data_IF_059496910046
#
_entry.id   IF_059496910046
#
_cell.length_a   1.000
_cell.length_b   1.000
_cell.length_c   1.000
_cell.angle_alpha   90.00
_cell.angle_beta   90.00
_cell.angle_gamma   90.00
#
_symmetry.space_group_name_H-M   'P 1'
#
loop_
_entity.id
_entity.type
_entity.pdbx_description
1 polymer ?
#
# COMPACT_ATOMS: atom_id res chain seq x y z
N UNK A 1 -19.44 -30.21 52.70
CA UNK A 1 -19.64 -31.62 52.22
C UNK A 1 -18.51 -30.94 50.56
N UNK A 2 -17.35 -31.21 50.28
CA UNK A 2 -16.84 -30.68 48.70
C UNK A 2 -17.95 -31.16 46.91
N UNK A 3 -18.52 -30.22 47.27
CA UNK A 3 -19.07 -30.24 45.60
C UNK A 3 -17.96 -30.51 44.62
N UNK A 4 -17.93 -31.53 43.85
CA UNK A 4 -17.18 -32.06 42.83
C UNK A 4 -17.41 -31.73 41.69
N UNK A 5 -16.82 -31.45 40.63
CA UNK A 5 -17.51 -31.10 39.32
C UNK A 5 -18.38 -32.09 38.98
N UNK A 6 -18.74 -32.07 37.55
CA UNK A 6 -19.35 -33.70 36.82
C UNK A 6 -18.78 -33.91 35.77
N UNK A 7 -18.60 -34.75 35.54
CA UNK A 7 -17.68 -35.08 34.43
C UNK A 7 -18.32 -34.45 33.20
N UNK A 8 -19.52 -34.04 32.89
CA UNK A 8 -19.76 -33.21 31.75
C UNK A 8 -19.70 -31.69 32.13
N UNK A 9 -19.13 -31.29 33.23
CA UNK A 9 -19.07 -29.89 33.08
C UNK A 9 -17.48 -29.93 32.83
N UNK A 10 -16.93 -30.58 33.39
CA UNK A 10 -15.24 -30.79 33.13
C UNK A 10 -14.86 -30.76 31.43
N UNK A 11 -15.71 -31.68 31.34
CA UNK A 11 -15.58 -31.91 29.41
C UNK A 11 -16.06 -30.65 28.61
N UNK A 12 -16.86 -29.66 28.86
CA UNK A 12 -17.02 -28.13 28.37
C UNK A 12 -15.93 -27.43 28.82
N UNK A 13 -15.81 -27.22 30.00
CA UNK A 13 -14.19 -26.45 30.35
C UNK A 13 -13.33 -27.12 29.20
N UNK A 14 -12.75 -28.43 28.94
CA UNK A 14 -11.47 -29.03 28.52
C UNK A 14 -11.70 -28.36 27.09
N UNK A 15 -13.16 -28.50 26.51
CA UNK A 15 -13.36 -28.27 25.15
C UNK A 15 -13.14 -26.35 25.31
N UNK A 16 -13.86 -25.84 25.69
CA UNK A 16 -13.84 -24.36 26.07
C UNK A 16 -12.13 -23.81 26.11
N UNK A 17 -11.29 -24.50 26.59
CA UNK A 17 -10.26 -24.30 26.80
C UNK A 17 -9.16 -24.51 25.75
N UNK A 18 -9.82 -25.88 24.99
CA UNK A 18 -8.84 -25.84 23.46
C UNK A 18 -9.37 -25.27 22.89
N UNK A 19 -10.33 -24.67 22.25
CA UNK A 19 -11.01 -23.43 21.23
C UNK A 19 -10.74 -22.72 21.84
N UNK A 20 -10.36 -22.15 22.48
CA UNK A 20 -9.81 -20.62 23.30
C UNK A 20 -8.34 -20.68 23.07
N UNK A 21 -7.51 -21.44 22.77
CA UNK A 21 -5.98 -21.79 22.39
C UNK A 21 -6.45 -21.18 20.84
N UNK A 22 -6.73 -19.69 20.45
CA UNK A 22 -6.54 -19.46 19.10
C UNK A 22 -4.77 -19.07 19.35
N UNK A 23 -4.30 -19.48 18.10
CA UNK A 23 -2.95 -19.62 18.05
C UNK A 23 -2.51 -17.98 17.65
N UNK A 24 -1.98 -16.86 18.42
CA UNK A 24 -1.01 -16.06 17.41
C UNK A 24 -0.55 -16.32 16.64
N UNK A 25 -0.81 -15.79 15.19
CA UNK A 25 -0.60 -15.96 14.07
C UNK A 25 1.19 -16.12 14.31
N UNK A 26 2.19 -16.98 13.85
CA UNK A 26 3.66 -16.51 14.17
C UNK A 26 3.53 -15.72 13.25
N UNK A 27 4.20 -14.86 13.47
CA UNK A 27 4.68 -13.17 13.03
C UNK A 27 6.08 -13.50 12.44
N UNK A 28 6.03 -14.19 11.17
CA UNK A 28 6.99 -14.27 10.20
C UNK A 28 7.47 -13.25 9.58
N UNK A 29 8.82 -13.18 9.74
CA UNK A 29 9.36 -11.93 9.21
C UNK A 29 9.39 -12.20 7.38
N UNK A 30 9.07 -11.53 6.34
CA UNK A 30 8.48 -11.69 4.98
C UNK A 30 9.74 -11.00 4.57
N UNK A 31 9.85 -10.00 4.77
CA UNK A 31 11.22 -8.92 4.47
C UNK A 31 10.91 -8.00 5.44
N UNK A 32 12.26 -7.22 5.13
CA UNK A 32 12.68 -5.56 5.21
C UNK A 32 13.12 -4.66 4.22
N UNK A 33 11.76 -3.38 4.06
CA UNK A 33 12.51 -2.67 2.74
C UNK A 33 13.40 -1.84 3.37
N UNK A 34 14.80 -2.14 3.15
CA UNK A 34 15.99 -1.43 3.32
C UNK A 34 15.58 0.09 3.89
N UNK A 35 16.06 0.66 5.07
CA UNK A 35 16.21 2.02 5.43
C UNK A 35 14.88 3.10 4.75
N UNK A 36 14.34 2.53 3.90
CA UNK A 36 12.77 3.41 3.42
C UNK A 36 11.49 2.68 4.03
N UNK A 37 10.77 3.87 4.94
CA UNK A 37 9.35 3.24 5.00
C UNK A 37 8.32 3.48 4.15
N UNK A 38 7.17 2.70 4.28
CA UNK A 38 6.02 2.19 3.96
C UNK A 38 5.25 3.78 4.44
N UNK A 39 4.55 4.40 3.63
CA UNK A 39 4.03 6.07 3.92
C UNK A 39 2.47 5.48 4.47
N UNK A 40 2.31 4.86 3.43
CA UNK A 40 0.89 4.67 3.40
C UNK A 40 0.23 3.68 2.29
N UNK A 41 -0.81 2.98 2.78
CA UNK A 41 -1.33 1.65 2.47
C UNK A 41 -2.57 1.44 2.07
N UNK A 42 -3.17 1.01 0.74
CA UNK A 42 -4.66 0.97 0.79
C UNK A 42 -4.88 -0.23 -0.35
N UNK A 43 -5.73 -0.88 0.31
CA UNK A 43 -6.45 -2.36 0.56
C UNK A 43 -7.53 -2.12 -0.65
N UNK A 44 -7.77 -3.01 -2.12
CA UNK A 44 -8.51 -3.15 -3.05
C UNK A 44 -8.71 -4.43 -3.29
N UNK A 45 -9.76 -5.18 -2.83
CA UNK A 45 -9.88 -6.20 -3.54
C UNK A 45 -9.37 -7.42 -2.53
N UNK A 46 -8.63 -7.80 -3.92
CA UNK A 46 -7.40 -8.80 -3.52
C UNK A 46 -6.11 -8.29 -3.46
N UNK A 47 -6.07 -6.70 -3.46
CA UNK A 47 -4.69 -6.57 -3.90
C UNK A 47 -4.26 -5.42 -2.52
N UNK A 48 -3.34 -5.20 -2.11
CA UNK A 48 -2.35 -4.02 -1.11
C UNK A 48 -1.23 -3.12 -2.39
N UNK A 49 -1.94 -2.20 -2.22
CA UNK A 49 -1.03 -1.18 -2.96
C UNK A 49 -0.56 0.08 -1.61
N UNK A 50 0.77 -0.21 -2.35
CA UNK A 50 1.79 0.88 -0.65
C UNK A 50 2.61 1.64 -1.80
N UNK A 51 2.71 2.80 -1.12
CA UNK A 51 3.88 3.87 -1.24
C UNK A 51 5.13 4.03 -0.29
N UNK A 52 6.36 3.82 -1.07
CA UNK A 52 7.60 3.80 -0.29
C UNK A 52 8.12 4.37 -1.42
N UNK A 53 9.53 5.17 -0.73
CA UNK A 53 9.90 6.22 -1.41
C UNK A 53 11.52 5.29 -2.17
N UNK A 54 11.19 5.48 -3.76
CA UNK A 54 10.67 5.77 -4.79
C UNK A 54 9.72 5.28 -5.20
N UNK A 55 8.25 5.28 -4.95
CA UNK A 55 8.06 4.25 -5.75
C UNK A 55 6.30 3.57 -5.58
N UNK A 56 5.72 2.41 -5.83
CA UNK A 56 4.86 1.49 -5.71
C UNK A 56 4.98 0.36 -5.65
N UNK A 57 4.23 -0.47 -4.83
CA UNK A 57 4.16 -2.03 -5.12
C UNK A 57 2.72 -2.06 -4.65
N UNK A 58 2.53 -3.42 -5.65
CA UNK A 58 1.59 -3.78 -5.44
C UNK A 58 1.67 -5.40 -5.16
N UNK A 59 1.28 -5.97 -4.03
CA UNK A 59 0.96 -7.79 -3.44
C UNK A 59 -0.10 -8.01 -3.45
N UNK A 60 -0.50 -9.24 -3.94
CA UNK A 60 -1.64 -9.85 -3.66
C UNK A 60 -1.77 -10.43 -2.40
N UNK A 61 -2.96 -10.03 -1.54
CA UNK A 61 -3.22 -10.42 -1.09
C UNK A 61 -4.69 -11.75 -0.55
N UNK A 62 -4.90 -12.40 -1.64
CA UNK A 62 -6.27 -12.85 -1.43
C UNK A 62 -5.52 -14.22 -0.82
N UNK A 63 -4.56 -14.77 -0.39
CA UNK A 63 -4.40 -15.75 1.15
C UNK A 63 -3.86 -14.90 1.85
N UNK A 64 -4.54 -14.23 2.57
CA UNK A 64 -4.28 -13.10 4.08
C UNK A 64 -2.65 -13.94 4.70
N UNK A 65 -2.60 -15.51 4.87
CA UNK A 65 -1.33 -15.79 4.97
C UNK A 65 -0.21 -16.03 4.64
N UNK A 66 -0.70 -15.94 3.78
CA UNK A 66 0.48 -16.01 2.31
C UNK A 66 0.53 -14.74 1.56
N UNK A 67 0.73 -13.32 1.64
CA UNK A 67 0.72 -12.25 0.47
C UNK A 67 1.97 -12.50 -0.43
N UNK A 68 1.59 -12.19 -1.86
CA UNK A 68 2.40 -12.43 -3.00
C UNK A 68 2.52 -11.44 -3.43
N UNK A 69 4.29 -10.45 -3.64
CA UNK A 69 4.66 -9.83 -4.27
C UNK A 69 4.49 -9.75 -5.78
N UNK A 70 3.32 -9.04 -6.62
CA UNK A 70 2.52 -8.92 -7.67
C UNK A 70 3.62 -8.21 -8.38
N UNK A 71 4.08 -6.80 -8.25
CA UNK A 71 4.76 -5.64 -9.01
C UNK A 71 5.06 -4.49 -8.25
N UNK A 72 6.32 -4.09 -9.24
CA UNK A 72 6.49 -2.84 -8.42
C UNK A 72 7.15 -1.79 -9.21
N UNK A 73 6.12 -0.16 -9.26
CA UNK A 73 6.61 0.89 -10.10
C UNK A 73 7.54 1.91 -9.49
N UNK A 74 8.56 2.19 -10.24
CA UNK A 74 9.85 3.03 -9.63
C UNK A 74 8.85 4.62 -10.21
N UNK A 75 8.88 5.73 -9.08
CA UNK A 75 8.24 6.78 -9.19
C UNK A 75 9.01 8.17 -8.47
N UNK A 76 9.85 8.65 -9.48
CA UNK A 76 10.92 9.75 -8.48
C UNK A 76 9.81 10.34 -7.93
N UNK A 77 10.72 10.92 -6.69
CA UNK A 77 10.41 11.80 -5.55
C UNK A 77 9.72 10.97 -4.40
N UNK A 78 9.77 11.53 -3.52
CA UNK A 78 8.51 10.71 -1.68
C UNK A 78 7.64 10.65 -2.10
N UNK A 79 6.79 9.58 -1.68
CA UNK A 79 5.43 9.04 -2.38
C UNK A 79 5.24 9.30 -0.74
N UNK A 80 3.97 9.86 -0.37
CA UNK A 80 3.90 9.97 0.81
C UNK A 80 2.58 9.06 1.10
N UNK A 81 1.15 9.52 0.25
CA UNK A 81 -0.43 9.41 0.20
C UNK A 81 -0.49 8.53 -1.01
N UNK A 82 -1.89 7.66 -0.74
CA UNK A 82 -2.41 6.84 -1.88
C UNK A 82 -3.84 6.81 -1.54
N UNK A 83 -4.07 6.86 -2.69
CA UNK A 83 -5.76 6.44 -2.56
C UNK A 83 -5.86 6.00 -3.83
N UNK A 84 -6.95 4.50 -3.86
CA UNK A 84 -6.95 3.17 -5.00
C UNK A 84 -8.78 3.92 -5.52
N UNK A 85 -9.02 4.19 -6.61
CA UNK A 85 -10.32 3.85 -7.50
C UNK A 85 -10.33 3.32 -8.17
N UNK A 86 -11.04 1.87 -8.56
CA UNK A 86 -11.26 1.37 -9.30
C UNK A 86 -10.09 1.13 -9.95
N UNK A 87 -9.48 1.32 -11.25
CA UNK A 87 -7.94 0.90 -12.13
C UNK A 87 -7.28 2.18 -11.99
N UNK A 88 -7.48 3.07 -10.99
CA UNK A 88 -6.68 4.20 -10.95
C UNK A 88 -5.93 4.07 -9.62
N UNK A 89 -4.72 4.15 -9.19
CA UNK A 89 -3.73 4.48 -7.97
C UNK A 89 -3.86 6.34 -8.40
N UNK A 90 -3.56 7.20 -6.98
CA UNK A 90 -3.10 8.47 -7.05
C UNK A 90 -2.30 8.53 -6.13
N UNK A 91 -1.51 9.03 -6.30
CA UNK A 91 0.07 8.85 -5.48
C UNK A 91 0.15 10.59 -5.09
N UNK A 92 0.06 10.56 -4.17
CA UNK A 92 0.79 12.60 -3.34
C UNK A 92 1.88 12.24 -3.08
N UNK A 93 2.92 13.32 -3.20
CA UNK A 93 3.83 13.15 -2.95
C UNK A 93 4.96 14.88 -2.42
N UNK A 94 6.32 14.69 -2.63
CA UNK A 94 7.03 15.59 -2.56
C UNK A 94 7.21 16.53 -3.85
N UNK A 95 7.36 17.87 -3.81
CA UNK A 95 7.22 18.78 -4.94
C UNK A 95 5.50 18.65 -5.50
N UNK A 96 4.74 18.99 -4.74
CA UNK A 96 3.07 19.34 -4.68
C UNK A 96 2.81 18.51 -6.31
N UNK A 97 3.26 16.86 -6.09
CA UNK A 97 2.80 16.60 -7.39
C UNK A 97 1.59 15.51 -7.20
N UNK A 98 0.69 15.26 -8.42
CA UNK A 98 -0.27 14.67 -8.27
C UNK A 98 0.08 13.36 -8.88
N UNK A 99 0.05 12.38 -9.15
CA UNK A 99 0.10 11.05 -9.76
C UNK A 99 -0.27 10.25 -9.65
N UNK A 100 -0.99 9.74 -11.11
CA UNK A 100 -1.79 8.99 -11.86
C UNK A 100 -1.98 7.74 -12.34
N UNK A 101 -1.91 6.40 -11.63
CA UNK A 101 -1.05 5.39 -12.11
C UNK A 101 -2.37 4.46 -12.81
N UNK A 102 -2.49 4.21 -13.93
CA UNK A 102 -3.07 2.90 -14.30
C UNK A 102 -3.02 1.79 -13.86
N UNK A 103 -3.50 0.74 -12.95
CA UNK A 103 -3.36 -0.31 -12.33
C UNK A 103 -4.35 -1.66 -12.48
N UNK A 104 -4.94 -1.41 -13.74
CA UNK A 104 -6.02 -2.16 -14.59
C UNK A 104 -5.39 -3.44 -14.87
N UNK A 105 -4.01 -3.59 -14.76
CA UNK A 105 -3.37 -5.02 -14.72
C UNK A 105 -2.29 -4.69 -13.77
N UNK A 106 -2.20 -5.38 -12.64
CA UNK A 106 -1.60 -5.45 -11.46
C UNK A 106 0.12 -5.57 -11.48
N UNK A 107 0.01 -6.68 -12.38
CA UNK A 107 1.43 -7.27 -13.09
C UNK A 107 1.99 -6.13 -13.48
N UNK A 108 1.49 -4.76 -14.41
CA UNK A 108 2.25 -4.18 -15.02
C UNK A 108 1.84 -2.36 -15.27
N UNK A 109 1.83 -2.07 -13.53
CA UNK A 109 1.52 -0.72 -13.96
C UNK A 109 1.89 0.02 -14.43
N UNK A 110 1.52 1.49 -14.81
CA UNK A 110 1.68 2.24 -15.50
C UNK A 110 1.46 3.75 -14.99
N UNK A 111 2.44 4.45 -15.12
CA UNK A 111 2.33 5.79 -14.81
C UNK A 111 1.49 7.00 -15.95
N UNK A 112 0.54 7.21 -15.83
CA UNK A 112 -0.45 7.63 -17.42
C UNK A 112 -0.54 9.21 -16.74
N UNK A 113 0.17 9.94 -15.57
CA UNK A 113 -0.08 11.39 -15.80
C UNK A 113 0.75 11.59 -14.52
N UNK A 114 1.27 12.97 -14.12
CA UNK A 114 1.75 13.67 -13.28
C UNK A 114 1.52 14.82 -13.21
N UNK A 115 0.93 15.70 -12.80
CA UNK A 115 0.10 17.01 -12.38
C UNK A 115 1.11 17.81 -11.25
N UNK A 116 1.73 18.40 -11.22
CA UNK A 116 1.76 19.49 -9.99
C UNK A 116 0.36 20.72 -9.84
N UNK A 117 0.13 20.69 -8.67
CA UNK A 117 -0.78 21.14 -8.00
C UNK A 117 -0.28 22.81 -7.23
N UNK A 118 0.74 23.08 -7.09
CA UNK A 118 1.29 24.44 -6.70
C UNK A 118 1.88 24.91 -7.82
N UNK A 119 1.40 24.54 -9.34
CA UNK A 119 1.53 25.37 -10.44
C UNK A 119 0.41 27.01 -10.39
N UNK A 120 0.44 27.47 -9.18
CA UNK A 120 0.46 28.99 -9.28
C UNK A 120 1.56 30.14 -10.20
N UNK A 121 1.05 30.26 -11.45
CA UNK A 121 1.09 30.91 -12.47
C UNK A 121 2.46 31.08 -13.02
N UNK A 122 2.97 30.21 -13.96
CA UNK A 122 3.81 31.09 -14.75
C UNK A 122 3.80 32.33 -15.63
N UNK A 123 2.57 32.70 -15.29
CA UNK A 123 2.11 34.37 -16.13
C UNK A 123 2.55 35.46 -14.98
N UNK A 124 3.43 35.61 -14.36
CA UNK A 124 3.45 36.47 -13.19
C UNK A 124 5.17 36.93 -13.12
N UNK A 125 6.13 35.73 -13.87
CA UNK A 125 7.35 36.39 -13.62
C UNK A 125 7.86 36.20 -15.23
N UNK A 126 7.60 37.12 -16.19
CA UNK A 126 8.41 37.21 -17.06
C UNK A 126 9.48 36.90 -17.86
N UNK A 127 9.75 35.94 -17.90
CA UNK A 127 10.50 35.01 -18.68
C UNK A 127 10.67 35.34 -20.51
N UNK A 128 11.07 36.13 -21.02
CA UNK A 128 10.71 35.76 -22.68
C UNK A 128 11.23 33.99 -23.20
N UNK A 129 10.54 33.85 -23.70
CA UNK A 129 10.93 33.12 -24.45
C UNK A 129 12.21 32.78 -25.06
N UNK A 130 13.12 31.91 -24.63
CA UNK A 130 14.46 32.08 -25.12
C UNK A 130 14.15 31.00 -26.84
N UNK A 131 13.99 31.74 -27.46
CA UNK A 131 14.54 31.49 -28.78
C UNK A 131 15.85 31.08 -29.56
N UNK A 132 16.30 30.12 -28.76
CA UNK A 132 17.92 29.72 -29.18
C UNK A 132 17.36 28.28 -30.53
N UNK A 133 18.08 28.67 -31.55
CA UNK A 133 18.26 28.11 -32.88
C UNK A 133 16.78 27.48 -33.75
N UNK A 134 17.08 28.30 -34.65
CA UNK A 134 16.88 27.82 -36.05
C UNK A 134 17.28 28.99 -36.77
N UNK A 135 18.00 29.29 -37.78
CA UNK A 135 18.81 29.62 -38.70
C UNK A 135 19.60 31.13 -37.96
#
# INVERSE_FOLDING_TARGET
MKKYLSAETAVYIVVLFVIASVYAQDIEYVNSMYWTGVYDVQVRDNYAYYCFSPGLVILDISNIEEPLFVSKLYIQGDNHNIAVNDNYAFIFGDHDRLRIIDITEPEDPQLVSEIAIDAEVELSQGRPPILSSLL
#
